data_IF_875767104361
#
_entry.id   IF_875767104361
#
_cell.length_a   1.000
_cell.length_b   1.000
_cell.length_c   1.000
_cell.angle_alpha   90.00
_cell.angle_beta   90.00
_cell.angle_gamma   90.00
#
_symmetry.space_group_name_H-M   'P 1'
#
loop_
_entity.id
_entity.type
_entity.pdbx_description
1 polymer ?
#
# COMPACT_ATOMS: atom_id res chain seq x y z
N UNK A 1 -20.61 11.86 -22.83
CA UNK A 1 -19.09 10.77 -22.50
C UNK A 1 -19.23 9.96 -21.91
N UNK A 2 -19.86 8.89 -21.55
CA UNK A 2 -20.10 7.63 -20.88
C UNK A 2 -18.63 7.22 -20.22
N UNK A 3 -18.29 7.60 -19.11
CA UNK A 3 -17.44 6.33 -18.31
C UNK A 3 -18.11 5.27 -17.58
N UNK A 4 -17.80 4.13 -18.82
CA UNK A 4 -18.23 2.98 -18.27
C UNK A 4 -17.74 2.44 -16.44
N UNK A 5 -18.56 2.70 -15.84
CA UNK A 5 -18.34 1.61 -14.48
C UNK A 5 -18.07 0.42 -14.56
N UNK A 6 -17.05 -0.18 -14.66
CA UNK A 6 -16.66 -1.71 -15.00
C UNK A 6 -16.90 -1.97 -14.18
N UNK A 7 -17.85 -3.02 -13.40
CA UNK A 7 -18.46 -3.72 -12.34
C UNK A 7 -17.54 -4.29 -11.75
N UNK A 8 -16.18 -4.45 -11.01
CA UNK A 8 -15.71 -5.28 -10.38
C UNK A 8 -16.21 -6.18 -9.63
N UNK A 9 -15.35 -8.26 -10.34
CA UNK A 9 -15.53 -9.32 -9.73
C UNK A 9 -16.19 -8.92 -8.10
N UNK A 10 -16.86 -9.49 -8.12
CA UNK A 10 -17.94 -10.11 -7.03
C UNK A 10 -16.87 -10.40 -5.68
N UNK A 11 -15.81 -10.74 -5.25
CA UNK A 11 -15.01 -10.76 -4.44
C UNK A 11 -13.64 -10.01 -4.49
N UNK A 12 -13.19 -9.23 -5.19
CA UNK A 12 -12.21 -8.47 -4.95
C UNK A 12 -12.29 -7.43 -3.92
N UNK A 13 -12.56 -7.27 -2.89
CA UNK A 13 -12.62 -5.92 -2.03
C UNK A 13 -11.73 -4.91 -2.20
N UNK A 14 -11.87 -3.55 -2.00
CA UNK A 14 -10.82 -2.54 -2.37
C UNK A 14 -10.49 -2.60 -0.89
N UNK A 15 -9.23 -2.76 -1.02
CA UNK A 15 -8.31 -2.47 0.23
C UNK A 15 -7.27 -1.36 0.50
N UNK A 16 -6.95 -0.48 1.80
CA UNK A 16 -6.24 0.30 1.77
C UNK A 16 -5.80 0.34 2.84
N UNK A 17 -4.17 0.29 2.21
CA UNK A 17 -2.69 0.06 3.91
C UNK A 17 -1.71 1.63 3.64
N UNK A 18 -1.67 2.23 4.58
CA UNK A 18 -1.09 3.86 5.08
C UNK A 18 0.47 3.43 5.23
N UNK A 19 1.33 3.59 4.32
CA UNK A 19 2.54 3.30 4.90
C UNK A 19 3.30 4.94 5.43
N UNK A 20 3.66 4.96 6.76
CA UNK A 20 4.17 5.89 7.07
C UNK A 20 5.27 6.54 6.73
N UNK A 21 5.81 7.83 6.37
CA UNK A 21 6.64 8.23 5.83
C UNK A 21 8.17 8.04 6.44
N UNK A 22 8.12 7.83 7.78
CA UNK A 22 9.03 7.31 8.30
C UNK A 22 9.66 6.27 8.54
N UNK A 23 8.98 5.54 7.83
CA UNK A 23 9.19 3.81 7.43
C UNK A 23 10.02 4.01 6.07
N UNK A 24 9.08 4.80 5.35
CA UNK A 24 9.66 4.86 3.99
C UNK A 24 11.33 5.60 3.93
N UNK A 25 11.48 7.13 4.97
CA UNK A 25 12.63 7.60 5.30
C UNK A 25 14.00 6.48 5.57
N UNK A 26 13.22 5.80 6.56
CA UNK A 26 14.26 4.34 7.06
C UNK A 26 15.08 3.29 5.84
N UNK A 27 13.87 3.05 5.17
CA UNK A 27 14.18 2.15 4.33
C UNK A 27 14.90 2.68 3.10
N UNK A 28 14.36 3.84 2.67
CA UNK A 28 14.68 4.20 1.09
C UNK A 28 15.65 5.61 1.22
N UNK A 29 15.45 5.86 2.52
CA UNK A 29 16.63 7.31 2.53
C UNK A 29 15.35 8.37 2.75
N UNK A 30 15.82 9.43 2.55
CA UNK A 30 15.09 11.08 2.80
C UNK A 30 14.66 11.53 1.53
N UNK A 31 13.22 11.79 1.17
CA UNK A 31 12.87 12.30 0.14
C UNK A 31 12.59 11.24 -1.16
N UNK A 32 12.55 10.23 -0.65
CA UNK A 32 12.59 9.00 -1.73
C UNK A 32 10.78 7.97 -2.01
N UNK A 33 10.06 8.90 -1.59
CA UNK A 33 8.72 8.81 -1.86
C UNK A 33 8.25 7.78 -3.06
N UNK A 34 8.91 8.31 -4.03
CA UNK A 34 8.62 8.20 -5.45
C UNK A 34 9.14 6.56 -5.57
N UNK A 35 10.31 6.15 -5.38
CA UNK A 35 11.31 5.23 -5.35
C UNK A 35 10.42 4.09 -4.30
N UNK A 36 9.68 4.37 -2.93
CA UNK A 36 9.35 3.54 -2.09
C UNK A 36 7.70 3.43 -3.10
N UNK A 37 7.19 4.18 -3.47
CA UNK A 37 5.69 3.86 -4.28
C UNK A 37 6.41 3.01 -5.64
N UNK A 38 7.03 3.04 -6.64
CA UNK A 38 7.42 2.20 -7.34
C UNK A 38 7.77 0.66 -7.08
N UNK A 39 8.09 0.57 -6.09
CA UNK A 39 8.51 -0.80 -5.41
C UNK A 39 7.48 -1.35 -4.69
N UNK A 40 6.77 -0.29 -4.05
CA UNK A 40 5.12 -1.03 -3.58
C UNK A 40 4.23 -1.25 -4.46
N UNK A 41 4.10 -0.79 -5.79
CA UNK A 41 3.54 -1.29 -7.10
C UNK A 41 3.84 -2.39 -8.06
N UNK A 42 5.82 -2.15 -7.97
CA UNK A 42 6.26 -3.43 -8.53
C UNK A 42 5.72 -4.66 -7.33
N UNK A 43 5.84 -4.70 -6.04
CA UNK A 43 5.21 -5.92 -5.22
C UNK A 43 4.10 -6.61 -5.04
N UNK A 44 3.26 -5.40 -5.22
CA UNK A 44 1.60 -5.74 -5.61
C UNK A 44 1.36 -6.41 -7.08
N UNK A 45 2.10 -6.25 -7.81
CA UNK A 45 1.87 -6.39 -9.32
C UNK A 45 2.74 -7.85 -9.18
N UNK A 46 3.49 -8.35 -8.23
CA UNK A 46 4.04 -9.70 -8.09
C UNK A 46 3.38 -10.74 -7.37
N UNK A 47 2.52 -10.08 -6.22
CA UNK A 47 1.71 -10.54 -5.56
C UNK A 47 0.14 -11.07 -5.78
N UNK A 48 0.09 -9.99 -7.25
CA UNK A 48 -1.47 -10.21 -7.31
C UNK A 48 -1.31 -11.61 -8.82
N UNK A 49 -2.48 -12.20 -8.93
CA UNK A 49 -2.61 -13.38 -10.14
C UNK A 49 -3.25 -12.66 -11.27
N UNK A 50 -4.00 -11.63 -10.86
CA UNK A 50 -5.23 -11.57 -11.46
C UNK A 50 -4.68 -10.51 -12.73
N UNK A 51 -5.13 -10.28 -13.75
CA UNK A 51 -4.46 -10.24 -15.08
C UNK A 51 -4.80 -8.23 -14.82
N UNK A 52 -5.55 -7.68 -14.26
CA UNK A 52 -5.89 -6.51 -13.82
C UNK A 52 -5.57 -6.29 -12.45
N UNK A 53 -4.81 -5.22 -12.07
CA UNK A 53 -4.75 -5.01 -10.80
C UNK A 53 -5.06 -3.14 -10.36
N UNK A 54 -5.23 -2.76 -9.92
CA UNK A 54 -5.66 -1.28 -10.11
C UNK A 54 -4.96 -0.85 -8.49
N UNK A 55 -4.17 0.22 -8.67
CA UNK A 55 -3.25 0.74 -7.38
C UNK A 55 -3.26 2.23 -7.93
N UNK A 56 -3.69 3.07 -6.86
CA UNK A 56 -3.58 3.82 -6.57
C UNK A 56 -2.79 4.60 -5.06
N UNK A 57 -2.20 5.96 -5.19
CA UNK A 57 -2.15 6.49 -3.92
C UNK A 57 -2.31 7.53 -3.67
N UNK A 58 -2.32 8.18 -2.52
CA UNK A 58 -2.96 9.42 -1.80
C UNK A 58 -1.31 9.82 -1.05
N UNK A 59 -1.69 10.77 -0.66
CA UNK A 59 -0.80 11.60 0.18
C UNK A 59 -2.02 11.89 2.56
N UNK A 60 -1.63 11.30 3.13
CA UNK A 60 -1.96 11.41 4.30
C UNK A 60 -1.22 12.58 4.85
N UNK A 61 -1.49 13.30 4.67
CA UNK A 61 -0.77 15.00 5.40
C UNK A 61 -1.12 15.71 6.42
N UNK A 62 -2.99 15.66 6.59
CA UNK A 62 -3.37 16.32 7.32
C UNK A 62 -3.20 16.74 8.40
N UNK A 63 -2.41 15.81 9.34
CA UNK A 63 -1.84 15.97 10.97
C UNK A 63 -1.41 16.83 11.13
N UNK A 64 -0.71 18.34 11.82
CA UNK A 64 -0.11 19.16 11.75
C UNK A 64 1.41 18.30 12.61
N UNK A 65 1.92 17.14 12.84
CA UNK A 65 2.90 16.37 13.16
C UNK A 65 3.24 15.43 11.92
N UNK A 66 4.25 15.95 11.53
CA UNK A 66 4.95 14.93 10.30
C UNK A 66 4.90 13.54 10.96
N UNK A 67 4.70 13.00 12.29
CA UNK A 67 4.99 11.69 12.80
C UNK A 67 4.28 10.74 11.68
N UNK A 68 2.92 11.45 11.43
CA UNK A 68 1.82 11.01 11.57
C UNK A 68 1.39 10.85 9.65
N UNK A 69 2.74 11.50 8.92
CA UNK A 69 2.05 11.56 7.91
C UNK A 69 2.65 10.14 7.42
N UNK A 70 1.57 9.77 5.58
CA UNK A 70 1.83 8.69 5.37
C UNK A 70 1.38 8.44 3.99
N UNK A 71 1.58 7.82 2.84
CA UNK A 71 1.32 7.10 1.77
C UNK A 71 -0.03 6.16 1.98
N UNK A 72 -1.21 6.46 1.74
CA UNK A 72 -2.09 5.73 1.40
C UNK A 72 -2.32 4.97 0.21
N UNK A 73 -2.21 3.65 -0.10
CA UNK A 73 -2.27 2.68 -0.85
C UNK A 73 -3.53 1.76 -1.19
N UNK A 74 -4.08 2.63 -2.17
CA UNK A 74 -5.51 1.67 -2.42
C UNK A 74 -5.30 1.03 -3.70
N UNK A 75 -5.55 -0.72 -2.93
CA UNK A 75 -5.14 -1.46 -3.88
C UNK A 75 -6.88 -2.41 -4.45
N UNK A 76 -7.09 -2.73 -5.48
CA UNK A 76 -8.38 -3.49 -5.84
C UNK A 76 -8.28 -4.14 -6.70
N UNK A 77 -8.63 -5.65 -6.75
CA UNK A 77 -8.10 -7.27 -7.69
C UNK A 77 -7.41 -7.96 -7.02
N UNK A 78 -7.29 -8.00 -5.58
CA UNK A 78 -6.19 -8.69 -4.76
C UNK A 78 -7.32 -9.84 -3.82
N UNK A 79 -7.21 -10.85 -4.14
CA UNK A 79 -7.85 -11.69 -2.93
C UNK A 79 -7.29 -11.59 -1.76
N UNK A 80 -7.75 -12.17 -0.65
CA UNK A 80 -7.62 -12.08 0.87
C UNK A 80 -5.71 -12.82 0.54
N UNK A 81 -5.30 -13.88 0.64
CA UNK A 81 -4.39 -14.33 -0.03
C UNK A 81 -2.94 -13.39 -0.56
N UNK A 82 -3.40 -13.11 -1.55
CA UNK A 82 -2.39 -12.14 -2.06
C UNK A 82 -1.88 -10.98 -1.57
N UNK A 83 -3.17 -10.49 -0.81
CA UNK A 83 -2.98 -9.26 -0.24
C UNK A 83 -2.14 -9.40 1.01
N UNK A 84 -2.39 -11.04 1.57
CA UNK A 84 -1.44 -11.01 3.28
C UNK A 84 0.12 -11.60 2.47
N UNK A 85 0.44 -11.86 0.90
CA UNK A 85 1.42 -11.84 0.58
C UNK A 85 2.12 -10.51 0.00
N UNK A 86 1.31 -9.40 -0.38
CA UNK A 86 1.83 -8.22 -0.67
C UNK A 86 2.01 -7.89 0.80
N UNK A 87 1.63 -7.72 1.68
CA UNK A 87 1.79 -7.43 3.15
C UNK A 87 3.20 -7.97 3.45
N UNK A 88 3.41 -8.75 3.88
CA UNK A 88 4.88 -9.85 3.77
C UNK A 88 6.34 -9.12 3.21
N UNK A 89 5.80 -9.18 1.89
CA UNK A 89 6.83 -8.43 1.13
C UNK A 89 6.93 -7.01 1.14
N UNK A 90 6.04 -5.76 1.44
CA UNK A 90 5.92 -5.08 2.47
C UNK A 90 6.55 -4.71 3.67
N UNK A 91 6.22 -5.77 4.67
CA UNK A 91 7.29 -6.09 5.85
C UNK A 91 8.84 -6.41 5.59
N UNK A 92 8.72 -6.68 4.53
CA UNK A 92 10.75 -7.21 4.51
C UNK A 92 11.22 -6.06 3.59
N UNK A 93 10.41 -5.26 2.92
CA UNK A 93 11.38 -3.61 2.73
C UNK A 93 10.91 -2.85 3.74
N UNK A 94 10.33 -2.71 5.03
CA UNK A 94 10.66 -2.53 6.13
C UNK A 94 9.20 -1.42 6.07
N UNK A 95 8.27 -1.70 5.32
CA UNK A 95 7.23 -0.68 4.97
C UNK A 95 5.80 -0.97 5.95
N UNK A 96 6.15 -2.18 6.28
CA UNK A 96 4.91 -2.68 7.10
C UNK A 96 5.33 -2.17 8.82
N UNK A 97 4.54 -1.60 9.91
CA UNK A 97 4.99 -1.46 11.45
C UNK A 97 4.88 -2.94 11.45
N UNK A 98 6.07 -3.27 12.34
CA UNK A 98 5.62 -4.65 13.17
C UNK A 98 5.22 -4.50 14.04
N UNK A 99 3.41 -5.37 14.23
CA UNK A 99 2.52 -5.66 14.73
C UNK A 99 2.94 -5.23 16.37
N UNK A 100 2.35 -4.08 16.70
CA UNK A 100 3.35 -3.60 18.44
C UNK A 100 2.47 -4.61 19.39
N UNK A 101 3.02 -5.92 19.46
CA UNK A 101 3.02 -6.51 20.60
C UNK A 101 2.75 -5.60 21.66
N UNK A 102 1.14 -5.50 22.09
CA UNK A 102 0.87 -4.64 23.25
C UNK A 102 1.47 -5.14 24.42
N UNK A 103 1.55 -3.36 24.25
CA UNK A 103 2.40 -2.92 25.29
C UNK A 103 1.60 -2.91 26.52
N UNK A 104 1.34 -3.94 27.92
CA UNK A 104 0.73 -4.06 29.09
C UNK A 104 0.19 -2.89 29.53
#
# INVERSE_FOLDING_TARGET
>A
MNRARHAAPANASQRTHSVPFRLIEQAFGRDEVDSACDEILATARTACSAPRLSCSFSFECEHPNPWYHAVAVVIEGMQDQEYEQFLLALARLGLVEAAQGGRP
#
